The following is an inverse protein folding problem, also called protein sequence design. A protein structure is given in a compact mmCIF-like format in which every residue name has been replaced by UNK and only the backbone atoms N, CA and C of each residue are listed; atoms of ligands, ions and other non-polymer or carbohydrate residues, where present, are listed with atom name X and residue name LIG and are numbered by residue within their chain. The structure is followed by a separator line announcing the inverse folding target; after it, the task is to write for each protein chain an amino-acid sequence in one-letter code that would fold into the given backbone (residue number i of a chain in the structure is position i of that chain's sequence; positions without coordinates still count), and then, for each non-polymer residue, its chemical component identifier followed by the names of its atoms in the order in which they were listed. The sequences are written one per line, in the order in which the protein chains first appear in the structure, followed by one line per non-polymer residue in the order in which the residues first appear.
data_IF_756784605562
#
_entry.id   IF_756784605562
#
_cell.length_a   1.000
_cell.length_b   1.000
_cell.length_c   1.000
_cell.angle_alpha   90.00
_cell.angle_beta   90.00
_cell.angle_gamma   90.00
#
_symmetry.space_group_name_H-M   'P 1'
#
loop_
_entity.id
_entity.type
_entity.pdbx_description
1 polymer ?
#
# COMPACT_ATOMS: atom_id res chain seq x y z
N UNK A 1 18.59 -11.46 11.92
CA UNK A 1 17.68 -12.14 11.11
C UNK A 1 17.15 -11.27 10.12
N UNK A 2 17.24 -10.93 8.52
CA UNK A 2 16.78 -10.25 7.62
C UNK A 2 15.25 -10.13 7.39
N UNK A 3 14.89 -8.98 8.31
CA UNK A 3 13.27 -8.36 8.27
C UNK A 3 13.43 -8.51 6.39
N UNK A 4 12.62 -9.53 6.02
CA UNK A 4 12.21 -9.58 4.76
C UNK A 4 11.02 -8.56 4.22
N UNK A 5 10.69 -7.29 4.41
CA UNK A 5 10.10 -6.16 4.22
C UNK A 5 9.70 -5.86 2.87
N UNK A 6 8.42 -5.63 2.30
CA UNK A 6 8.07 -5.56 0.99
C UNK A 6 7.06 -4.14 0.57
N UNK A 7 7.31 -3.30 -0.07
CA UNK A 7 6.51 -2.19 -0.35
C UNK A 7 5.74 -2.37 -1.72
N UNK A 8 3.95 -2.79 -1.29
CA UNK A 8 3.29 -2.86 -2.38
C UNK A 8 2.62 -1.21 -3.06
N UNK A 9 2.92 -0.72 -4.01
CA UNK A 9 2.49 0.85 -4.23
C UNK A 9 1.74 0.72 -6.21
N UNK A 10 1.37 1.78 -5.82
CA UNK A 10 1.12 2.34 -7.48
C UNK A 10 1.98 3.60 -7.57
N UNK A 11 2.50 3.74 -6.56
CA UNK A 11 3.17 5.46 -6.77
C UNK A 11 4.61 5.13 -7.48
N UNK A 12 4.70 6.24 -8.46
CA UNK A 12 5.98 5.99 -9.36
C UNK A 12 7.24 6.51 -8.32
N UNK A 13 7.17 7.38 -7.51
CA UNK A 13 8.21 8.47 -6.91
C UNK A 13 8.62 6.90 -5.96
N UNK A 14 8.04 5.85 -5.57
CA UNK A 14 8.49 5.15 -4.50
C UNK A 14 9.48 3.29 -5.37
N UNK A 15 8.94 3.74 -6.82
CA UNK A 15 8.80 2.12 -7.33
C UNK A 15 10.38 1.67 -7.23
N UNK A 16 11.65 2.65 -7.12
CA UNK A 16 12.90 2.58 -6.74
C UNK A 16 13.39 3.03 -5.13
N UNK A 17 12.71 3.46 -4.60
CA UNK A 17 12.87 3.46 -2.87
C UNK A 17 13.13 2.07 -1.82
N UNK A 18 13.09 0.78 -2.43
CA UNK A 18 12.81 -0.54 -1.80
C UNK A 18 14.13 -0.96 -2.44
N UNK A 19 14.77 -1.75 -1.50
CA UNK A 19 15.12 -3.22 -2.46
C UNK A 19 14.18 -4.23 -3.02
N UNK A 20 12.59 -4.10 -2.64
CA UNK A 20 11.54 -5.01 -2.63
C UNK A 20 10.77 -4.09 -2.68
N UNK A 21 10.25 -3.99 -3.92
CA UNK A 21 9.01 -2.92 -4.02
C UNK A 21 8.29 -4.08 -5.42
N UNK A 22 6.63 -3.99 -5.03
CA UNK A 22 5.76 -4.73 -5.37
C UNK A 22 5.20 -3.75 -6.17
N UNK A 23 5.55 -3.46 -7.69
CA UNK A 23 4.72 -1.94 -8.12
C UNK A 23 3.55 -2.73 -8.91
N UNK A 24 2.31 -2.12 -8.57
CA UNK A 24 1.23 -2.18 -9.22
C UNK A 24 0.77 -1.33 -9.91
N UNK A 25 0.99 -1.27 -11.64
CA UNK A 25 0.17 -0.64 -12.67
C UNK A 25 -1.26 -0.59 -12.39
N UNK A 26 -1.61 0.19 -11.48
CA UNK A 26 -3.17 0.08 -11.71
C UNK A 26 -3.74 0.93 -10.54
N UNK A 27 -5.11 0.34 -9.87
CA UNK A 27 -5.74 1.52 -9.02
C UNK A 27 -4.99 1.24 -7.93
N UNK A 28 -5.88 2.57 -6.92
CA UNK A 28 -5.36 2.37 -5.10
C UNK A 28 -6.04 1.01 -4.80
N UNK A 29 -7.37 0.27 -5.21
CA UNK A 29 -7.77 -0.82 -4.89
C UNK A 29 -6.85 -2.25 -5.07
N UNK A 30 -5.98 -2.35 -6.55
CA UNK A 30 -5.71 -3.21 -6.71
C UNK A 30 -4.06 -3.12 -6.24
N UNK A 31 -4.05 -2.26 -5.38
CA UNK A 31 -2.80 -2.29 -4.30
C UNK A 31 -3.44 -2.98 -3.32
N UNK A 32 -4.25 -2.59 -2.79
CA UNK A 32 -4.86 -3.19 -1.53
C UNK A 32 -5.32 -4.79 -1.44
N UNK A 33 -5.72 -4.95 -2.93
CA UNK A 33 -5.66 -6.64 -2.92
C UNK A 33 -4.83 -7.46 -3.27
N UNK A 34 -3.62 -6.86 -3.84
CA UNK A 34 -2.37 -7.44 -3.73
C UNK A 34 -2.01 -7.60 -2.21
N UNK A 35 -2.01 -6.46 -1.66
CA UNK A 35 -1.73 -6.29 -0.36
C UNK A 35 -2.22 -7.88 0.85
N UNK A 36 -3.88 -7.59 0.47
CA UNK A 36 -4.56 -9.09 1.07
C UNK A 36 -4.12 -10.35 0.16
N UNK A 37 -3.54 -10.77 -0.36
CA UNK A 37 -3.04 -11.41 -1.33
C UNK A 37 -1.96 -11.79 -0.77
N UNK A 38 -0.98 -10.72 -0.39
CA UNK A 38 0.23 -11.47 0.87
C UNK A 38 0.22 -11.92 2.17
N UNK A 39 -0.98 -10.56 2.51
CA UNK A 39 -1.80 -11.42 3.53
C UNK A 39 -2.16 -12.71 4.25
N UNK A 40 -2.69 -13.14 3.34
CA UNK A 40 -3.06 -14.73 2.96
C UNK A 40 -1.66 -15.42 2.86
N UNK A 41 -0.82 -15.23 2.56
CA UNK A 41 0.52 -15.95 2.53
C UNK A 41 1.50 -15.98 3.89
N UNK A 42 0.64 -15.14 5.19
CA UNK A 42 1.71 -15.27 6.26
C UNK A 42 2.32 -13.88 6.31
N UNK A 43 2.30 -12.74 5.33
CA UNK A 43 2.74 -11.69 5.87
C UNK A 43 1.81 -10.61 6.14
N UNK A 44 2.62 -9.87 7.30
CA UNK A 44 2.16 -8.91 8.42
C UNK A 44 2.49 -7.55 7.67
N UNK A 45 1.16 -6.80 7.84
CA UNK A 45 1.10 -4.93 7.75
C UNK A 45 1.43 -4.65 8.77
N UNK A 46 2.48 -3.93 8.20
CA UNK A 46 3.42 -2.83 8.82
C UNK A 46 3.53 -1.41 9.23
N UNK A 47 2.05 -0.64 8.05
CA UNK A 47 1.62 0.32 8.13
C UNK A 47 0.02 0.07 7.76
N UNK A 48 -0.55 0.71 8.15
CA UNK A 48 -2.38 0.73 7.94
C UNK A 48 -2.59 1.35 6.79
N UNK A 49 -3.84 0.43 6.19
CA UNK A 49 -3.80 0.70 4.43
C UNK A 49 -5.06 1.87 4.35
N UNK A 50 -5.02 2.60 5.58
CA UNK A 50 -5.97 3.54 5.58
C UNK A 50 -5.51 5.08 6.33
N UNK A 51 -4.34 5.40 5.38
CA UNK A 51 -3.74 6.34 6.08
C UNK A 51 -3.71 8.09 5.68
N UNK A 52 -3.42 9.09 5.89
CA UNK A 52 -3.57 10.30 5.94
C UNK A 52 -4.99 10.56 5.71
N UNK A 53 -5.88 10.09 5.86
CA UNK A 53 -7.54 9.87 5.87
C UNK A 53 -8.00 10.74 4.03
N UNK A 54 -7.33 9.64 3.48
CA UNK A 54 -7.33 10.30 2.16
C UNK A 54 -8.56 9.16 1.50
N UNK A 55 -9.54 9.46 1.06
CA UNK A 55 -10.29 8.68 0.22
C UNK A 55 -10.18 8.50 -0.93
N UNK A 56 -10.91 7.53 -1.77
CA UNK A 56 -10.62 6.95 -3.10
C UNK A 56 -11.42 7.92 -4.15
N UNK A 57 -12.09 8.79 -3.91
CA UNK A 57 -11.98 9.57 -5.12
C UNK A 57 -10.84 10.65 -4.98
N UNK A 58 -10.31 11.30 -3.59
CA UNK A 58 -9.17 12.08 -3.59
C UNK A 58 -8.11 11.92 -4.36
N UNK A 59 -7.81 10.55 -4.24
CA UNK A 59 -6.06 10.33 -4.27
C UNK A 59 -5.89 8.95 -4.80
N UNK A 60 -5.24 8.83 -5.91
CA UNK A 60 -5.30 7.99 -7.26
C UNK A 60 -3.94 6.77 -6.86
N UNK A 61 -3.49 7.34 -5.70
CA UNK A 61 -1.92 6.59 -5.07
C UNK A 61 -2.62 5.89 -3.66
N UNK A 62 -1.64 4.54 -3.59
CA UNK A 62 -2.03 3.88 -2.32
C UNK A 62 -0.39 3.04 -2.28
N UNK A 63 0.09 2.93 -0.75
CA UNK A 63 1.25 2.34 -0.74
C UNK A 63 1.16 1.90 0.43
N UNK A 64 1.28 0.33 0.84
CA UNK A 64 1.27 -0.40 2.19
C UNK A 64 2.62 -1.24 2.05
N UNK A 65 3.34 -0.99 3.66
CA UNK A 65 4.61 -1.89 3.83
C UNK A 65 4.39 -2.97 4.88
N UNK A 66 4.65 -3.75 4.21
CA UNK A 66 4.05 -5.58 4.86
C UNK A 66 5.81 -5.78 5.25
N UNK A 67 5.79 -6.73 6.53
CA UNK A 67 7.03 -7.98 6.44
C UNK A 67 6.73 -9.50 6.10
N UNK A 68 7.60 -10.09 6.15
CA UNK A 68 7.31 -11.41 5.56
C UNK A 68 7.31 -12.12 6.46
N UNK A 69 6.86 -13.24 6.45
CA UNK A 69 7.02 -14.43 7.49
C UNK A 69 7.85 -15.27 8.10
N UNK A 70 7.70 -14.44 9.54
CA UNK A 70 8.79 -15.33 10.19
C UNK A 70 9.13 -16.67 10.39
N UNK A 71 9.87 -17.17 10.00
CA UNK A 71 9.79 -18.92 9.97
C UNK A 71 8.74 -19.88 10.57
N UNK A 72 8.23 -20.57 10.10
CA UNK A 72 7.27 -21.31 10.91
C UNK A 72 6.18 -21.59 10.03
N UNK A 73 5.03 -22.75 9.99
CA UNK A 73 4.00 -22.99 9.12
C UNK A 73 3.20 -21.41 9.14
N UNK A 74 2.68 -20.73 7.61
CA UNK A 74 2.30 -20.11 7.32
C UNK A 74 0.74 -20.12 8.12
N UNK A 75 0.42 -19.10 8.63
CA UNK A 75 -0.76 -18.53 9.61
C UNK A 75 -0.82 -17.33 9.32
N UNK A 76 -2.08 -16.72 8.69
CA UNK A 76 -2.74 -15.71 8.31
C UNK A 76 -2.64 -14.41 9.83
N UNK A 77 -1.98 -13.62 9.48
CA UNK A 77 -2.63 -12.23 11.06
C UNK A 77 -3.84 -11.87 11.03
N UNK A 78 -4.17 -12.38 11.83
CA UNK A 78 -5.68 -11.83 11.83
C UNK A 78 -6.00 -10.39 12.01
N UNK A 79 -5.27 -9.80 12.37
CA UNK A 79 -5.24 -7.99 12.55
C UNK A 79 -5.19 -7.50 11.35
N UNK A 80 -3.66 -8.07 10.93
CA UNK A 80 -3.74 -7.65 9.17
C UNK A 80 -4.51 -8.34 8.20
N UNK A 81 -5.52 -8.91 8.54
CA UNK A 81 -6.91 -9.35 7.72
C UNK A 81 -7.71 -8.14 7.65
N UNK A 82 -8.09 -8.23 9.10
CA UNK A 82 -8.86 -7.38 9.34
C UNK A 82 -8.79 -5.82 8.49
N UNK A 83 -7.87 -5.22 8.74
CA UNK A 83 -7.47 -3.89 8.41
C UNK A 83 -7.63 -3.86 6.99
N UNK A 84 -6.70 -4.84 6.24
CA UNK A 84 -6.50 -4.67 4.83
C UNK A 84 -8.17 -5.52 4.30
N UNK A 85 -8.79 -6.19 4.95
CA UNK A 85 -10.50 -6.12 3.89
C UNK A 85 -11.16 -4.98 4.65
N UNK A 86 -11.02 -4.13 5.39
CA UNK A 86 -11.67 -2.89 5.43
C UNK A 86 -11.87 -2.40 4.93
N UNK A 87 -9.95 -1.83 4.14
CA UNK A 87 -9.73 -1.00 3.86
C UNK A 87 -10.10 -1.08 2.46
N UNK A 88 -10.43 -2.88 1.70
CA UNK A 88 -10.68 -3.16 0.44
C UNK A 88 -12.49 -2.89 0.80
N UNK A 89 -13.12 -3.04 1.75
CA UNK A 89 -14.73 -2.35 1.98
C UNK A 89 -14.83 -1.46 1.36
N UNK A 90 -13.94 -0.22 1.87
CA UNK A 90 -14.44 1.29 1.86
C UNK A 90 -13.80 1.58 0.09
N UNK A 91 -12.70 0.72 -0.21
CA UNK A 91 -12.32 0.94 -2.06
C UNK A 91 -13.59 0.36 -2.56
N UNK A 92 -14.00 -0.60 -2.46
CA UNK A 92 -14.77 -1.54 -3.42
C UNK A 92 -16.75 -0.75 -3.16
N UNK A 93 -16.62 -0.04 -2.73
CA UNK A 93 -18.27 0.72 -2.31
C UNK A 93 -18.55 1.43 -3.66
N UNK A 94 -19.77 1.09 -4.26
CA UNK A 94 -20.12 2.16 -5.11
C UNK A 94 -19.83 3.23 -5.27
N UNK A 95 -20.16 4.20 -3.81
CA UNK A 95 -20.05 5.60 -3.58
C UNK A 95 -18.31 5.73 -3.51
N UNK A 96 -17.23 4.80 -3.73
CA UNK A 96 -15.93 5.50 -3.88
C UNK A 96 -14.88 5.76 -4.77
N UNK A 97 -16.18 5.68 -6.02
CA UNK A 97 -15.45 6.58 -7.22
C UNK A 97 -13.82 6.33 -6.99
N UNK A 98 -12.77 5.31 -7.68
CA UNK A 98 -11.92 5.28 -7.22
C UNK A 98 -11.35 6.04 -7.95
N UNK A 99 -10.46 7.19 -7.64
CA UNK A 99 -9.33 8.00 -8.73
C UNK A 99 -8.34 7.15 -9.23
N UNK A 100 -8.13 7.06 -10.60
CA UNK A 100 -7.20 6.58 -11.02
C UNK A 100 -5.80 7.83 -11.90
N UNK A 101 -4.68 7.09 -11.51
CA UNK A 101 -3.56 7.98 -12.16
C UNK A 101 -3.97 8.59 -13.46
N UNK A 102 -4.29 7.67 -14.07
CA UNK A 102 -4.73 8.39 -15.82
C UNK A 102 -5.89 9.34 -15.71
N UNK A 103 -6.58 9.60 -14.81
CA UNK A 103 -7.65 10.74 -14.69
C UNK A 103 -7.40 12.05 -14.35
N UNK A 104 -5.88 12.36 -13.61
CA UNK A 104 -5.38 13.37 -12.81
C UNK A 104 -4.57 13.98 -13.94
N UNK A 105 -4.69 15.26 -14.13
CA UNK A 105 -3.84 16.50 -14.87
C UNK A 105 -2.23 15.54 -14.68
N UNK A 106 -1.43 15.66 -15.87
CA UNK A 106 -0.21 15.28 -15.54
C UNK A 106 1.09 16.23 -14.80
N UNK A 107 0.54 17.04 -14.07
CA UNK A 107 1.26 18.51 -13.54
C UNK A 107 0.64 17.90 -12.12
N UNK A 108 -0.83 17.90 -12.11
CA UNK A 108 -1.30 17.17 -10.24
C UNK A 108 -0.92 15.93 -9.97
N UNK A 109 -0.58 14.97 -10.97
CA UNK A 109 -0.60 13.20 -10.67
C UNK A 109 1.23 13.46 -10.03
N UNK A 110 2.33 14.61 -10.13
CA UNK A 110 3.21 14.52 -9.13
C UNK A 110 2.96 14.86 -7.73
N UNK A 111 2.13 15.61 -7.52
CA UNK A 111 1.68 16.32 -6.25
C UNK A 111 1.21 15.46 -5.40
N UNK A 112 0.17 14.29 -6.00
CA UNK A 112 -0.53 13.38 -5.17
C UNK A 112 0.61 12.19 -4.69
N UNK A 113 1.69 12.21 -5.83
CA UNK A 113 2.85 10.98 -5.65
C UNK A 113 3.77 11.32 -4.65
N UNK A 114 3.84 12.80 -4.71
CA UNK A 114 4.57 13.30 -3.22
C UNK A 114 3.74 13.28 -2.23
N UNK A 115 2.78 13.73 -2.07
CA UNK A 115 1.65 13.66 -0.80
C UNK A 115 1.69 11.80 -0.41
N UNK A 116 1.77 11.14 -0.93
CA UNK A 116 1.55 9.25 -0.80
C UNK A 116 3.22 9.25 -0.15
N UNK A 117 3.86 9.58 -0.99
CA UNK A 117 5.60 9.54 -0.35
C UNK A 117 5.84 10.42 0.65
N UNK A 118 5.42 11.24 1.00
CA UNK A 118 5.48 11.91 2.37
C UNK A 118 4.84 11.50 3.71
N UNK A 119 3.63 10.84 3.35
CA UNK A 119 3.10 10.07 4.10
C UNK A 119 3.45 8.79 4.58
N UNK A 120 4.44 8.16 3.92
CA UNK A 120 4.88 7.20 4.21
C UNK A 120 6.49 6.62 4.43
N UNK A 121 7.19 8.39 4.20
CA UNK A 121 8.55 8.79 4.75
C UNK A 121 9.15 8.07 6.27
N UNK A 122 8.22 8.16 7.51
CA UNK A 122 8.74 8.00 8.59
C UNK A 122 8.52 6.55 8.50
N UNK A 123 7.61 5.54 8.16
CA UNK A 123 7.63 4.59 8.27
C UNK A 123 8.29 3.90 7.34
N UNK A 124 9.08 4.07 5.88
CA UNK A 124 9.78 3.54 5.11
C UNK A 124 11.26 3.76 5.94
N UNK A 125 11.37 4.96 6.51
CA UNK A 125 13.17 5.42 7.50
C UNK A 125 12.70 4.20 8.78
N UNK A 126 11.46 4.25 9.56
CA UNK A 126 11.88 3.19 10.54
C UNK A 126 12.34 1.95 10.50
N UNK A 127 11.59 1.37 9.16
CA UNK A 127 11.71 0.16 9.00
C UNK A 127 13.27 -0.20 7.93
N UNK A 128 14.07 0.59 7.98
CA UNK A 128 14.96 0.60 6.83
C UNK A 128 15.45 0.10 5.73
N UNK A 129 14.45 0.71 5.00
CA UNK A 129 13.97 0.78 3.79
C UNK A 129 14.75 1.79 3.04
N UNK A 130 14.64 3.15 3.45
CA UNK A 130 15.13 4.40 2.82
C UNK A 130 15.85 4.71 4.17
#
# INVERSE_FOLDING_TARGET
MACRSVLVTNNPFLKNRSSACDFIDGSSLDVLRRTRDLVHMGWVLLTHPLYGNLRPHQHPYRSVLLEGPRGGAASTDQLSLEYIENAIAVFSAPSARIMRPEDAPPDVRGDFALIDAELMKESLSRYGIV
#
